data_IF_679510311861
#
_entry.id   IF_679510311861
#
_cell.length_a   1.000
_cell.length_b   1.000
_cell.length_c   1.000
_cell.angle_alpha   90.00
_cell.angle_beta   90.00
_cell.angle_gamma   90.00
#
_symmetry.space_group_name_H-M   'P 1'
#
loop_
_entity.id
_entity.type
_entity.pdbx_description
1 polymer ?
#
# COMPACT_ATOMS: atom_id res chain seq x y z
N UNK A 1 -17.22 1.95 -8.02
CA UNK A 1 -16.00 1.59 -7.35
C UNK A 1 -16.08 0.09 -6.78
N UNK A 2 -15.25 -0.58 -7.48
CA UNK A 2 -15.06 -1.90 -7.18
C UNK A 2 -13.43 -1.92 -6.01
N UNK A 3 -14.50 -2.33 -4.75
CA UNK A 3 -12.83 -2.55 -3.47
C UNK A 3 -12.17 -3.45 -3.88
N UNK A 4 -11.65 -3.63 -5.28
CA UNK A 4 -11.40 -5.55 -5.32
C UNK A 4 -10.10 -5.80 -4.44
N UNK A 5 -9.01 -4.57 -4.61
CA UNK A 5 -7.52 -4.82 -3.75
C UNK A 5 -8.21 -4.51 -2.36
N UNK A 6 -8.99 -4.36 -1.78
CA UNK A 6 -9.39 -3.49 -0.09
C UNK A 6 -9.79 -5.01 0.31
N UNK A 7 -10.66 -5.52 -0.63
CA UNK A 7 -11.24 -7.05 -0.35
C UNK A 7 -10.02 -8.09 -0.21
N UNK A 8 -8.98 -8.30 -1.27
CA UNK A 8 -8.11 -9.13 -1.27
C UNK A 8 -6.65 -8.47 0.06
N UNK A 9 -6.65 -7.22 0.43
CA UNK A 9 -5.82 -7.11 1.60
C UNK A 9 -6.44 -7.78 2.83
N UNK A 10 -7.97 -7.50 2.97
CA UNK A 10 -8.60 -8.28 4.13
C UNK A 10 -8.34 -9.75 4.44
N UNK A 11 -7.83 -10.62 3.06
CA UNK A 11 -7.35 -11.81 3.33
C UNK A 11 -6.26 -12.26 4.37
N UNK A 12 -5.30 -11.36 3.86
CA UNK A 12 -3.69 -10.89 3.48
C UNK A 12 -3.28 -10.94 5.48
N UNK A 13 -2.79 -12.19 6.19
CA UNK A 13 -2.59 -11.85 7.91
C UNK A 13 -1.51 -10.97 8.06
N UNK A 14 -2.12 -9.94 9.23
CA UNK A 14 -1.23 -8.87 9.31
C UNK A 14 -1.89 -8.38 10.63
N UNK A 15 -0.90 -7.76 11.65
CA UNK A 15 -0.79 -6.92 12.72
C UNK A 15 -1.97 -5.99 12.73
N UNK A 16 -2.66 -5.38 13.35
CA UNK A 16 -3.56 -3.92 13.14
C UNK A 16 -2.99 -2.74 11.93
N UNK A 17 -1.73 -2.13 12.55
CA UNK A 17 -1.18 -1.02 12.42
C UNK A 17 -0.44 -1.36 10.65
N UNK A 18 -0.03 -2.17 10.72
CA UNK A 18 0.91 -2.51 8.94
C UNK A 18 -0.95 -3.21 8.04
N UNK A 19 -1.64 -3.40 8.78
CA UNK A 19 -2.87 -3.85 7.91
C UNK A 19 -3.13 -2.21 7.79
N UNK A 20 -4.15 -1.39 8.77
CA UNK A 20 -4.35 -0.13 8.14
C UNK A 20 -3.95 0.51 7.01
N UNK A 21 -2.39 0.50 7.51
CA UNK A 21 -1.78 1.40 6.32
C UNK A 21 -1.94 0.77 4.72
N UNK A 22 -1.82 -0.93 4.59
CA UNK A 22 -2.03 -2.03 3.20
C UNK A 22 -3.06 -1.27 2.74
N UNK A 23 -4.44 -1.61 3.63
CA UNK A 23 -5.64 -1.36 3.51
C UNK A 23 -5.72 0.20 2.50
N UNK A 24 -5.26 1.51 3.45
CA UNK A 24 -5.24 2.62 3.23
C UNK A 24 -4.96 2.66 1.62
N UNK A 25 -3.43 2.14 1.19
CA UNK A 25 -2.65 2.23 -0.14
C UNK A 25 -3.58 1.60 -0.96
N UNK A 26 -4.00 0.52 -0.84
CA UNK A 26 -5.65 -0.47 -1.25
C UNK A 26 -6.32 0.58 -1.80
N UNK A 27 -7.27 0.93 -0.86
CA UNK A 27 -7.84 2.15 -1.07
C UNK A 27 -7.61 3.19 -2.29
N UNK A 28 -6.26 4.21 -2.32
CA UNK A 28 -5.46 4.99 -3.16
C UNK A 28 -5.77 4.64 -4.51
N UNK A 29 -5.22 3.01 -4.28
CA UNK A 29 -4.49 2.71 -6.17
C UNK A 29 -5.70 2.04 -7.22
N UNK A 30 -5.06 3.03 -7.98
CA UNK A 30 -5.75 2.38 -9.44
C UNK A 30 -6.08 0.88 -9.46
N UNK A 31 -7.19 0.40 -10.00
CA UNK A 31 -7.65 -1.02 -9.84
C UNK A 31 -6.80 -1.86 -11.37
N UNK A 32 -6.40 -1.01 -11.88
CA UNK A 32 -5.56 -1.89 -13.08
C UNK A 32 -4.14 -1.78 -12.81
N UNK A 33 -3.76 -0.70 -12.19
CA UNK A 33 -2.01 -0.76 -12.19
C UNK A 33 -1.73 -1.14 -10.93
N UNK A 34 -2.35 -1.28 -9.97
CA UNK A 34 -2.22 -1.41 -8.80
C UNK A 34 -1.51 -0.51 -7.90
N UNK A 35 -1.45 1.14 -8.53
CA UNK A 35 -0.52 1.92 -8.21
C UNK A 35 -1.03 3.08 -7.29
N UNK A 36 -0.61 3.62 -6.25
CA UNK A 36 -1.12 5.02 -5.91
C UNK A 36 0.07 6.32 -5.82
N UNK A 37 -0.28 7.10 -6.03
CA UNK A 37 1.10 8.53 -5.63
C UNK A 37 0.14 8.94 -4.85
N UNK A 38 0.95 8.74 -3.56
CA UNK A 38 0.39 9.42 -2.35
C UNK A 38 2.02 9.76 -1.21
N UNK A 39 1.83 11.13 -0.24
CA UNK A 39 2.74 11.28 -0.15
C UNK A 39 2.72 10.59 1.85
N UNK A 40 3.54 9.99 2.51
CA UNK A 40 3.86 9.68 3.73
C UNK A 40 3.05 10.46 4.70
N UNK A 41 2.92 11.82 4.21
CA UNK A 41 2.18 12.71 5.20
C UNK A 41 0.63 12.80 5.15
N UNK A 42 -0.07 12.37 4.13
CA UNK A 42 -1.17 12.00 3.71
C UNK A 42 -1.36 11.06 4.39
N UNK A 43 -0.35 9.79 4.25
CA UNK A 43 -0.54 8.34 4.90
C UNK A 43 -1.30 8.84 6.55
N UNK A 44 0.04 9.57 6.96
CA UNK A 44 0.41 9.51 8.33
C UNK A 44 -1.44 10.43 8.69
N UNK A 45 -1.58 11.05 8.43
CA UNK A 45 -3.45 12.04 8.47
C UNK A 45 -4.07 10.78 7.99
N UNK A 46 -4.37 10.08 7.21
CA UNK A 46 -5.40 9.37 7.07
C UNK A 46 -5.18 7.87 8.02
N UNK A 47 -4.00 7.32 8.33
CA UNK A 47 -4.39 6.44 9.08
C UNK A 47 -4.17 6.16 10.39
N UNK A 48 -3.80 7.92 10.98
CA UNK A 48 -4.43 8.68 12.21
C UNK A 48 -2.83 8.07 13.29
N UNK A 49 -2.21 7.43 12.18
CA UNK A 49 -0.19 7.11 13.20
C UNK A 49 1.02 9.09 13.14
N UNK A 50 1.50 8.46 13.47
CA UNK A 50 2.84 9.35 13.30
C UNK A 50 3.65 8.91 11.80
N UNK A 51 4.16 10.50 11.22
CA UNK A 51 5.02 9.82 10.06
C UNK A 51 5.81 8.82 10.42
N UNK A 52 6.73 9.16 11.40
CA UNK A 52 7.66 7.36 11.42
C UNK A 52 7.18 6.14 11.34
N UNK A 53 5.84 6.19 12.44
CA UNK A 53 5.32 4.67 12.09
C UNK A 53 4.94 4.53 10.88
N UNK A 54 4.38 5.79 10.34
CA UNK A 54 3.98 5.15 8.50
C UNK A 54 5.02 4.18 7.99
N UNK A 55 6.18 5.27 8.16
CA UNK A 55 6.97 4.66 7.20
C UNK A 55 8.14 3.34 7.52
N UNK A 56 7.80 2.77 9.39
CA UNK A 56 8.00 1.24 9.52
C UNK A 56 7.30 0.74 8.96
N UNK A 57 6.13 1.22 9.18
CA UNK A 57 4.93 0.15 8.81
C UNK A 57 4.70 -0.41 7.04
N UNK A 58 5.26 0.91 6.25
CA UNK A 58 5.64 0.64 4.78
C UNK A 58 6.61 -0.27 4.60
N UNK A 59 8.10 0.56 4.94
CA UNK A 59 9.24 -1.04 4.95
C UNK A 59 8.65 -2.18 5.36
N UNK A 60 7.79 -2.83 6.36
CA UNK A 60 7.45 -4.46 6.76
C UNK A 60 6.30 -4.24 6.09
N UNK A 61 6.02 -3.70 5.22
CA UNK A 61 4.87 -4.36 3.65
C UNK A 61 5.82 -4.31 2.65
N UNK A 62 7.11 -3.75 2.59
CA UNK A 62 8.04 -4.04 1.72
C UNK A 62 8.77 -5.16 1.80
N UNK A 63 9.66 -5.30 2.63
CA UNK A 63 10.16 -6.42 3.49
C UNK A 63 9.20 -7.90 3.54
N UNK A 64 8.07 -7.94 3.28
CA UNK A 64 6.86 -8.80 2.95
C UNK A 64 6.14 -9.33 1.73
N UNK A 65 7.13 -7.94 0.44
CA UNK A 65 6.43 -8.17 -0.77
C UNK A 65 5.08 -8.15 -1.14
N UNK A 66 4.62 -7.18 -0.58
CA UNK A 66 2.92 -7.08 -0.28
C UNK A 66 2.86 -5.33 -0.95
N UNK A 67 4.15 -4.15 -0.93
CA UNK A 67 3.98 -3.05 -1.47
C UNK A 67 5.63 -2.73 -1.80
N UNK A 68 5.71 -1.94 -3.24
CA UNK A 68 6.61 -1.50 -4.05
C UNK A 68 6.53 -0.30 -3.51
N UNK A 69 7.95 0.41 -3.35
CA UNK A 69 8.06 2.01 -2.70
C UNK A 69 9.43 1.94 -4.41
N UNK A 70 8.17 2.97 -5.46
CA UNK A 70 9.15 3.14 -6.31
C UNK A 70 9.59 5.03 -6.45
N UNK A 71 10.59 5.26 -6.70
CA UNK A 71 10.83 6.95 -6.70
C UNK A 71 11.10 7.08 -7.70
N UNK A 72 10.45 7.94 -8.22
CA UNK A 72 10.48 8.36 -9.69
C UNK A 72 10.45 9.97 -9.98
N UNK A 73 10.85 10.75 -10.57
CA UNK A 73 10.85 12.61 -10.95
C UNK A 73 10.84 12.97 -9.47
N UNK A 74 11.45 13.01 -8.43
CA UNK A 74 11.39 13.41 -7.42
C UNK A 74 10.09 13.11 -6.45
N UNK A 75 9.15 12.44 -6.64
CA UNK A 75 7.82 11.71 -6.47
C UNK A 75 7.82 10.53 -5.50
N UNK A 76 7.37 9.95 -4.85
CA UNK A 76 7.11 8.67 -4.19
C UNK A 76 5.67 7.97 -4.47
N UNK A 77 5.71 6.48 -5.44
CA UNK A 77 4.41 6.24 -5.86
C UNK A 77 4.79 4.57 -4.92
N UNK A 78 3.24 4.31 -4.87
CA UNK A 78 3.50 2.47 -3.89
C UNK A 78 2.66 2.35 -4.30
N UNK A 79 2.92 0.63 -4.74
CA UNK A 79 2.35 -0.14 -5.68
C UNK A 79 2.02 -1.73 -5.16
N UNK A 80 0.58 -1.79 -4.88
CA UNK A 80 0.38 -2.54 -4.00
C UNK A 80 0.35 -4.26 -4.82
N UNK A 81 0.37 -5.61 -3.76
CA UNK A 81 1.14 -6.92 -4.66
C UNK A 81 -0.09 -7.38 -3.95
N UNK A 82 -1.53 -7.12 -3.90
CA UNK A 82 -2.46 -7.93 -2.97
C UNK A 82 -3.02 -9.13 -4.10
N UNK A 83 -2.71 -8.84 -5.34
CA UNK A 83 -3.92 -9.03 -6.44
C UNK A 83 -2.53 -10.33 -7.10
N UNK A 84 -3.12 -11.55 -7.51
CA UNK A 84 -2.24 -12.61 -8.50
C UNK A 84 -1.87 -12.00 -9.46
N UNK A 85 -0.92 -11.37 -10.10
CA UNK A 85 -0.22 -10.96 -11.37
C UNK A 85 -0.12 -12.26 -11.51
N UNK A 86 -0.33 -12.66 -12.85
CA UNK A 86 -0.05 -13.55 -13.97
C UNK A 86 1.14 -12.79 -14.34
N UNK A 87 2.55 -13.00 -13.95
CA UNK A 87 3.97 -12.10 -14.45
C UNK A 87 4.16 -13.68 -15.81
N UNK A 88 3.28 -14.08 -16.53
CA UNK A 88 3.39 -14.80 -17.68
C UNK A 88 2.97 -14.25 -18.77
N UNK A 89 3.43 -12.79 -19.65
CA UNK A 89 3.19 -13.31 -21.15
C UNK A 89 4.01 -12.50 -21.30
#
# INVERSE_FOLDING_TARGET
MSYHLSNLAWDIELRAMPKIVLLCLCHLSLQSTCECEVTVRKLSFVCGMSVSAVRTHIDALVSRGLVDEISADGRNFYRVNVAARNEQQ
#
